data_IF_858230314627
#
_entry.id   IF_858230314627
#
_cell.length_a   1.000
_cell.length_b   1.000
_cell.length_c   1.000
_cell.angle_alpha   90.00
_cell.angle_beta   90.00
_cell.angle_gamma   90.00
#
_symmetry.space_group_name_H-M   'P 1'
#
loop_
_entity.id
_entity.type
_entity.pdbx_description
1 polymer ?
#
# COMPACT_ATOMS: atom_id res chain seq x y z
N UNK A 1 26.07 7.28 21.00
CA UNK A 1 24.69 7.75 20.75
C UNK A 1 25.29 10.00 21.48
N UNK A 2 25.15 10.73 20.62
CA UNK A 2 25.88 12.12 20.96
C UNK A 2 24.52 12.24 22.26
N UNK A 3 24.47 12.80 23.35
CA UNK A 3 23.72 13.41 23.81
C UNK A 3 23.75 14.98 23.77
N UNK A 4 22.57 15.34 23.43
CA UNK A 4 22.27 16.79 23.05
C UNK A 4 21.66 16.97 24.40
N UNK A 5 21.49 18.26 24.21
CA UNK A 5 20.99 19.87 25.37
C UNK A 5 19.54 19.28 25.11
N UNK A 6 18.74 18.82 25.62
CA UNK A 6 17.29 18.78 25.18
C UNK A 6 16.66 19.72 24.67
N UNK A 7 16.96 21.07 25.45
CA UNK A 7 16.56 22.27 25.44
C UNK A 7 17.11 22.64 23.91
N UNK A 8 18.16 22.73 23.56
CA UNK A 8 18.97 22.88 22.19
C UNK A 8 17.83 22.14 21.23
N UNK A 9 17.64 21.06 21.40
CA UNK A 9 17.10 19.65 20.18
C UNK A 9 15.61 19.98 20.17
N UNK A 10 15.04 20.47 21.32
CA UNK A 10 13.67 21.30 21.21
C UNK A 10 13.28 22.48 19.92
N UNK A 11 14.79 23.17 20.73
CA UNK A 11 14.26 24.42 19.76
C UNK A 11 14.87 23.89 18.63
N UNK A 12 15.90 23.45 18.11
CA UNK A 12 15.74 23.12 16.38
C UNK A 12 14.92 22.02 15.76
N UNK A 13 14.23 21.27 16.83
CA UNK A 13 13.02 21.21 16.26
C UNK A 13 11.91 21.96 15.28
N UNK A 14 11.76 22.96 16.46
CA UNK A 14 10.42 24.03 16.64
C UNK A 14 10.88 24.78 15.36
N UNK A 15 12.11 25.15 15.51
CA UNK A 15 12.86 26.03 13.77
C UNK A 15 12.57 25.37 12.66
N UNK A 16 13.04 23.77 12.42
CA UNK A 16 12.73 23.41 11.11
C UNK A 16 11.29 23.51 11.20
N UNK A 17 10.41 23.48 12.12
CA UNK A 17 8.83 23.02 11.88
C UNK A 17 8.33 24.55 11.10
N UNK A 18 8.64 25.45 11.74
CA UNK A 18 8.68 26.34 11.84
C UNK A 18 8.99 27.05 10.01
N UNK A 19 10.43 26.43 9.87
CA UNK A 19 10.42 26.62 8.37
C UNK A 19 9.60 25.60 7.64
N UNK A 20 9.52 24.71 8.20
CA UNK A 20 8.40 23.53 7.23
C UNK A 20 7.01 24.24 6.61
N UNK A 21 6.70 25.04 7.89
CA UNK A 21 4.94 25.78 7.70
C UNK A 21 5.02 27.22 7.13
N UNK A 22 5.94 27.95 6.89
CA UNK A 22 6.43 28.45 6.46
C UNK A 22 6.59 28.32 4.44
N UNK A 23 7.33 27.74 4.34
CA UNK A 23 7.52 26.71 3.02
C UNK A 23 6.43 25.98 2.49
N UNK A 24 5.09 25.49 2.98
CA UNK A 24 3.64 24.99 2.92
C UNK A 24 3.08 26.63 2.58
N UNK A 25 3.02 27.00 3.69
CA UNK A 25 2.34 28.66 3.30
C UNK A 25 2.95 29.61 1.94
N UNK A 26 4.27 29.19 1.65
CA UNK A 26 4.89 30.02 0.66
C UNK A 26 3.92 29.08 -0.54
N UNK A 27 4.29 27.83 -0.86
CA UNK A 27 3.41 26.81 -1.48
C UNK A 27 2.30 27.41 -2.18
N UNK A 28 1.45 27.29 -0.80
CA UNK A 28 0.00 27.59 -1.48
C UNK A 28 -0.30 29.31 -1.60
N UNK A 29 0.00 30.13 -1.17
CA UNK A 29 0.60 31.40 -1.99
C UNK A 29 1.51 31.49 -3.60
N UNK A 30 2.32 31.08 -3.67
CA UNK A 30 2.52 30.48 -4.74
C UNK A 30 1.70 30.16 -6.13
N UNK A 31 0.92 29.00 -5.49
CA UNK A 31 -0.28 28.14 -6.14
C UNK A 31 -1.16 29.17 -6.62
N UNK A 32 -1.67 30.01 -5.77
CA UNK A 32 -2.14 31.06 -5.95
C UNK A 32 -2.25 32.24 -7.11
N UNK A 33 -1.10 32.99 -6.72
CA UNK A 33 -0.75 34.07 -7.10
C UNK A 33 0.07 33.74 -8.69
N UNK A 34 1.30 32.74 -8.82
CA UNK A 34 1.84 32.00 -9.55
C UNK A 34 1.52 30.54 -10.06
N UNK A 35 0.55 30.22 -10.79
CA UNK A 35 0.40 29.13 -10.92
C UNK A 35 0.98 28.07 -11.71
N UNK A 36 0.96 27.06 -11.56
CA UNK A 36 1.64 26.59 -12.86
C UNK A 36 0.75 26.57 -14.35
N UNK A 37 1.19 26.79 -15.58
CA UNK A 37 0.40 27.09 -16.79
C UNK A 37 -0.87 26.52 -16.90
N UNK A 38 -1.21 25.27 -16.73
CA UNK A 38 -2.24 24.76 -17.01
C UNK A 38 -3.09 25.25 -16.19
N UNK A 39 -2.84 25.66 -15.56
CA UNK A 39 -3.95 26.30 -14.11
C UNK A 39 -3.85 28.05 -14.32
N UNK A 40 -3.34 28.49 -14.88
CA UNK A 40 -3.21 30.13 -14.61
C UNK A 40 -4.48 30.62 -15.10
N UNK A 41 -5.54 30.32 -15.95
CA UNK A 41 -6.90 30.48 -16.17
C UNK A 41 -7.41 30.91 -15.25
N UNK A 42 -7.72 29.74 -14.46
CA UNK A 42 -8.53 29.30 -12.91
C UNK A 42 -8.98 30.56 -12.26
N UNK A 43 -9.77 30.74 -11.95
CA UNK A 43 -10.00 32.13 -10.74
C UNK A 43 -9.05 31.60 -8.96
N UNK A 44 -8.95 32.59 -8.30
CA UNK A 44 -8.39 32.38 -7.29
C UNK A 44 -8.80 31.76 -5.89
N UNK A 45 -10.04 31.31 -6.33
CA UNK A 45 -11.04 30.02 -5.02
C UNK A 45 -10.57 28.71 -6.08
N UNK A 46 -10.61 28.78 -7.36
CA UNK A 46 -10.36 27.36 -7.50
C UNK A 46 -9.02 26.97 -8.05
N UNK A 47 -7.73 28.10 -7.74
CA UNK A 47 -6.89 27.75 -7.42
C UNK A 47 -6.50 26.55 -6.53
N UNK A 48 -7.12 27.45 -5.47
CA UNK A 48 -7.22 27.08 -3.75
C UNK A 48 -7.64 25.37 -3.97
N UNK A 49 -9.19 25.44 -4.11
CA UNK A 49 -9.86 24.25 -4.79
C UNK A 49 -8.95 23.65 -5.44
N UNK A 50 -8.26 23.23 -5.83
CA UNK A 50 -7.20 22.54 -7.12
C UNK A 50 -5.70 22.14 -6.38
N UNK A 51 -5.50 23.01 -5.69
CA UNK A 51 -3.74 23.07 -4.75
C UNK A 51 -4.15 21.91 -3.86
N UNK A 52 -5.56 21.98 -2.69
CA UNK A 52 -5.82 20.77 -2.23
C UNK A 52 -6.59 20.08 -2.80
N UNK A 53 -7.00 19.71 -3.36
CA UNK A 53 -7.53 18.65 -4.57
C UNK A 53 -6.03 17.24 -4.41
N UNK A 54 -5.15 17.39 -4.55
CA UNK A 54 -4.23 16.34 -4.34
C UNK A 54 -3.77 16.12 -3.42
N UNK A 55 -4.28 14.54 -2.82
CA UNK A 55 -3.25 14.15 -1.90
C UNK A 55 -1.93 14.11 -1.73
N UNK A 56 -1.19 14.39 -2.62
CA UNK A 56 0.55 14.85 -2.20
C UNK A 56 0.49 16.23 -1.00
N UNK A 57 -0.39 16.94 -1.66
CA UNK A 57 -0.74 18.26 -0.75
C UNK A 57 -0.99 18.16 0.75
N UNK A 58 -2.24 17.17 0.40
CA UNK A 58 -2.94 16.79 1.91
C UNK A 58 -1.93 16.48 2.89
N UNK A 59 -1.30 15.48 2.44
CA UNK A 59 -0.24 14.65 3.45
C UNK A 59 0.63 15.10 3.54
N UNK A 60 1.55 16.32 3.03
CA UNK A 60 2.33 17.32 3.00
C UNK A 60 1.88 17.76 4.48
N UNK A 61 0.83 18.35 4.51
CA UNK A 61 0.07 19.05 6.03
C UNK A 61 0.23 17.92 7.18
N UNK A 62 -0.80 17.12 6.62
CA UNK A 62 -0.22 16.03 7.73
C UNK A 62 0.79 15.86 8.41
N UNK A 63 1.90 15.53 7.42
CA UNK A 63 3.32 15.17 8.25
C UNK A 63 3.55 16.47 8.85
N UNK A 64 3.57 17.99 8.48
CA UNK A 64 3.47 19.13 9.30
C UNK A 64 2.80 19.06 10.44
N UNK A 65 1.51 18.85 10.78
CA UNK A 65 0.96 18.30 11.94
C UNK A 65 1.13 17.35 12.32
N UNK A 66 1.26 16.29 12.20
CA UNK A 66 2.23 15.36 12.99
C UNK A 66 3.47 15.86 13.91
N UNK A 67 4.45 16.59 13.02
CA UNK A 67 5.61 16.86 13.71
C UNK A 67 5.30 18.15 14.96
N UNK A 68 4.28 18.55 14.71
CA UNK A 68 3.74 19.78 15.71
C UNK A 68 3.01 19.14 16.75
N UNK A 69 2.39 17.81 16.83
CA UNK A 69 2.14 16.84 17.89
C UNK A 69 3.11 16.17 18.31
N UNK A 70 3.85 16.20 17.30
CA UNK A 70 5.39 15.06 18.58
C UNK A 70 6.35 15.93 18.97
N UNK A 71 6.05 17.20 18.51
CA UNK A 71 7.05 18.39 19.09
C UNK A 71 6.54 18.61 20.66
N UNK A 72 5.24 19.07 20.66
CA UNK A 72 4.13 19.54 22.12
C UNK A 72 4.06 18.30 23.39
N UNK A 73 3.82 16.97 22.47
CA UNK A 73 3.33 15.84 23.38
C UNK A 73 5.09 15.88 23.68
N UNK A 74 6.20 15.78 22.92
CA UNK A 74 7.57 15.38 23.70
C UNK A 74 8.07 16.23 24.41
N UNK A 75 7.64 17.79 24.66
CA UNK A 75 7.68 19.07 25.39
C UNK A 75 7.15 18.67 26.70
N UNK A 76 5.68 18.73 26.43
CA UNK A 76 4.25 18.58 27.80
C UNK A 76 4.24 17.80 28.35
N UNK A 77 4.19 16.57 27.51
CA UNK A 77 3.87 15.03 27.72
C UNK A 77 4.58 14.31 28.53
N UNK A 78 5.99 14.38 27.58
CA UNK A 78 7.37 13.29 27.40
C UNK A 78 6.46 12.10 26.59
N UNK A 79 5.67 12.07 26.17
CA UNK A 79 5.15 11.41 25.14
C UNK A 79 5.24 11.76 23.72
N UNK A 80 4.93 10.31 23.08
CA UNK A 80 5.25 10.81 21.71
C UNK A 80 3.92 10.09 20.84
N UNK A 81 3.31 10.52 19.75
CA UNK A 81 1.84 10.33 19.31
C UNK A 81 1.87 8.84 18.88
N UNK A 82 0.43 8.50 19.45
CA UNK A 82 0.47 7.00 19.21
C UNK A 82 0.96 6.17 17.92
N UNK A 83 1.64 5.34 17.78
CA UNK A 83 2.28 4.89 16.72
C UNK A 83 1.50 4.91 15.08
N UNK A 84 0.11 3.66 15.55
CA UNK A 84 -0.84 4.10 14.81
C UNK A 84 -0.67 5.29 13.95
N UNK A 85 -0.64 6.67 14.48
CA UNK A 85 -0.38 7.75 13.85
C UNK A 85 0.50 7.56 12.83
N UNK A 86 1.80 7.52 13.83
CA UNK A 86 2.79 7.30 12.87
C UNK A 86 2.70 6.59 12.06
N UNK A 87 2.48 5.36 12.30
CA UNK A 87 2.26 4.42 11.00
C UNK A 87 1.29 4.74 9.52
N UNK A 88 0.52 5.56 9.94
CA UNK A 88 -0.64 6.32 8.91
C UNK A 88 0.02 7.01 8.18
N UNK A 89 0.76 8.36 8.75
CA UNK A 89 1.44 9.50 8.39
C UNK A 89 2.32 9.01 7.20
N UNK A 90 3.36 8.21 7.93
CA UNK A 90 4.58 7.41 7.11
C UNK A 90 3.97 6.48 5.55
N UNK A 91 3.13 6.01 6.07
CA UNK A 91 2.62 5.03 4.67
C UNK A 91 2.07 6.31 3.62
N UNK A 92 1.47 7.33 4.06
CA UNK A 92 0.39 8.40 3.25
C UNK A 92 2.08 8.91 2.37
N UNK A 93 2.39 9.34 2.80
CA UNK A 93 3.68 10.12 2.79
C UNK A 93 4.96 9.72 1.27
N UNK A 94 5.12 8.44 1.84
CA UNK A 94 5.49 6.93 1.17
C UNK A 94 5.01 7.04 -0.18
N UNK A 95 3.77 6.60 -0.13
CA UNK A 95 2.45 6.61 -1.52
C UNK A 95 2.92 7.87 -2.28
N UNK A 96 2.86 9.44 -1.27
CA UNK A 96 3.19 10.09 -2.38
C UNK A 96 4.15 10.56 -2.51
N UNK A 97 5.86 10.24 -2.40
CA UNK A 97 7.10 9.78 -3.10
C UNK A 97 6.81 8.97 -4.35
N UNK A 98 6.00 7.70 -4.00
CA UNK A 98 6.68 6.99 -5.07
C UNK A 98 5.35 7.07 -6.43
N UNK A 99 4.38 7.64 -6.31
CA UNK A 99 3.08 7.80 -6.93
C UNK A 99 3.56 8.96 -7.82
N UNK A 100 4.24 9.72 -7.00
CA UNK A 100 4.99 11.27 -7.60
C UNK A 100 6.19 10.85 -8.82
N UNK A 101 7.08 10.20 -8.29
CA UNK A 101 8.20 9.75 -8.65
C UNK A 101 8.39 8.50 -9.85
N UNK A 102 7.34 7.48 -9.82
CA UNK A 102 6.85 6.83 -10.06
C UNK A 102 5.83 6.57 -11.33
N UNK A 103 4.57 7.45 -11.16
CA UNK A 103 4.18 7.67 -12.10
C UNK A 103 3.52 8.76 -12.81
N UNK A 104 3.92 10.22 -12.04
CA UNK A 104 3.92 11.17 -12.47
C UNK A 104 4.80 12.02 -13.33
N UNK A 105 5.79 12.03 -12.72
CA UNK A 105 6.94 12.94 -13.28
C UNK A 105 7.47 11.66 -14.75
N UNK A 106 7.31 10.60 -15.13
CA UNK A 106 7.61 10.11 -16.04
C UNK A 106 6.70 10.47 -17.10
N UNK A 107 5.77 11.31 -17.42
CA UNK A 107 4.67 11.86 -17.81
C UNK A 107 5.21 13.04 -19.13
N UNK A 108 5.16 12.36 -20.48
CA UNK A 108 5.70 13.33 -21.19
C UNK A 108 4.64 14.60 -21.18
N UNK A 109 5.46 15.68 -21.50
CA UNK A 109 5.13 16.93 -21.05
C UNK A 109 4.80 17.93 -19.45
N UNK A 110 4.98 17.20 -18.38
CA UNK A 110 4.62 17.18 -17.21
C UNK A 110 6.18 18.30 -16.75
N UNK A 111 7.13 17.43 -17.05
CA UNK A 111 8.30 18.02 -16.54
C UNK A 111 8.94 19.57 -17.14
N UNK A 112 8.50 19.47 -18.57
CA UNK A 112 8.28 21.25 -19.03
C UNK A 112 7.63 22.03 -18.53
N UNK A 113 6.48 21.95 -17.90
CA UNK A 113 5.64 22.99 -17.32
C UNK A 113 5.97 23.13 -15.95
N UNK A 114 6.99 22.73 -15.22
CA UNK A 114 8.10 23.21 -13.97
C UNK A 114 9.05 24.66 -14.82
N UNK A 115 8.43 25.58 -14.10
CA UNK A 115 9.33 26.49 -13.40
C UNK A 115 10.44 26.71 -12.59
N UNK A 116 11.32 27.23 -12.69
CA UNK A 116 12.37 26.64 -11.62
C UNK A 116 11.93 26.62 -9.86
N UNK A 117 11.07 27.41 -9.03
CA UNK A 117 10.28 27.48 -8.03
C UNK A 117 9.57 25.94 -8.15
N UNK A 118 8.75 25.68 -9.20
CA UNK A 118 7.97 24.39 -9.04
C UNK A 118 8.85 23.38 -8.88
N UNK A 119 10.24 23.19 -9.68
CA UNK A 119 10.61 22.17 -9.69
C UNK A 119 11.58 21.94 -7.86
N UNK A 120 11.57 22.94 -7.38
CA UNK A 120 12.36 23.17 -6.09
C UNK A 120 11.35 22.91 -5.21
N UNK A 121 9.81 23.41 -5.14
CA UNK A 121 8.80 23.30 -4.09
C UNK A 121 8.30 21.53 -4.43
N UNK A 122 8.35 21.05 -5.81
CA UNK A 122 8.45 19.10 -6.44
C UNK A 122 9.14 18.91 -5.34
N UNK A 123 10.51 19.14 -5.69
CA UNK A 123 11.62 18.04 -5.05
C UNK A 123 11.37 18.26 -3.46
N UNK A 124 10.99 19.45 -2.95
CA UNK A 124 10.90 19.45 -1.78
C UNK A 124 9.04 18.79 -0.84
N UNK A 125 8.63 18.67 -1.78
CA UNK A 125 7.05 18.04 -1.38
C UNK A 125 7.35 16.77 -1.64
N UNK A 126 7.69 16.20 -2.49
CA UNK A 126 8.07 14.74 -2.54
C UNK A 126 8.88 13.60 -2.79
N UNK A 127 9.97 14.53 -2.26
CA UNK A 127 11.15 13.79 -1.90
C UNK A 127 12.02 13.98 -0.13
N UNK A 128 12.08 15.43 0.06
CA UNK A 128 12.70 15.89 1.10
C UNK A 128 11.54 15.82 2.51
N UNK A 129 10.08 16.12 2.01
CA UNK A 129 9.28 15.99 3.71
C UNK A 129 9.55 14.34 3.48
N UNK A 130 9.25 13.48 2.40
CA UNK A 130 8.92 11.73 2.94
C UNK A 130 10.01 11.59 3.42
N UNK A 131 11.37 11.94 3.20
CA UNK A 131 12.61 11.32 3.38
C UNK A 131 12.76 11.57 5.31
N UNK A 132 12.69 12.63 5.63
CA UNK A 132 12.31 13.69 6.59
C UNK A 132 11.24 12.52 7.34
N UNK A 133 10.23 12.78 6.82
CA UNK A 133 9.27 11.48 7.71
C UNK A 133 9.68 9.87 7.78
N UNK A 134 10.00 9.37 7.14
CA UNK A 134 10.52 7.78 7.05
C UNK A 134 11.66 7.93 7.45
N UNK A 135 12.55 8.64 8.05
CA UNK A 135 13.28 8.72 8.51
C UNK A 135 13.34 9.01 10.23
N UNK A 136 12.13 9.65 10.25
CA UNK A 136 11.42 9.97 11.59
C UNK A 136 11.01 8.90 12.32
N UNK A 137 10.27 8.59 11.37
CA UNK A 137 9.66 6.39 11.70
C UNK A 137 10.88 5.53 12.12
N UNK A 138 11.84 5.59 10.91
CA UNK A 138 13.04 4.45 11.20
C UNK A 138 13.96 4.72 12.79
N UNK A 139 14.07 6.09 12.89
CA UNK A 139 14.87 6.12 14.31
C UNK A 139 13.85 6.44 15.40
N UNK A 140 12.51 6.32 15.61
CA UNK A 140 11.83 6.07 16.39
C UNK A 140 10.43 4.60 16.53
N UNK A 141 10.63 4.10 15.59
CA UNK A 141 10.24 2.71 15.84
C UNK A 141 11.43 1.96 16.63
N UNK A 142 10.75 0.81 16.93
CA UNK A 142 11.16 -0.30 17.66
C UNK A 142 11.21 -0.36 19.64
N UNK A 143 10.56 0.55 19.71
CA UNK A 143 10.18 0.54 21.26
C UNK A 143 9.05 -0.14 21.77
N UNK A 144 7.88 -0.73 20.97
CA UNK A 144 7.18 -1.81 21.90
C UNK A 144 7.15 -2.89 20.48
N UNK A 145 6.83 -4.19 20.65
CA UNK A 145 6.41 -4.76 19.73
C UNK A 145 4.79 -4.88 19.16
N UNK A 146 4.70 -4.75 17.79
CA UNK A 146 3.72 -4.32 17.42
C UNK A 146 2.87 -6.06 16.86
N UNK A 147 1.82 -6.32 17.16
CA UNK A 147 0.63 -7.44 16.75
C UNK A 147 0.01 -7.25 15.56
N UNK A 148 0.70 -8.11 14.57
CA UNK A 148 0.13 -8.01 13.42
C UNK A 148 -1.78 -8.64 13.12
N UNK A 149 -2.04 -9.16 14.04
CA UNK A 149 -3.26 -9.74 14.52
C UNK A 149 -4.08 -8.23 14.78
N UNK A 150 -3.67 -7.79 15.32
CA UNK A 150 -4.48 -6.03 16.25
C UNK A 150 -4.66 -5.31 14.83
N UNK A 151 -3.58 -5.48 14.61
CA UNK A 151 -3.05 -4.34 13.30
C UNK A 151 -4.51 -4.90 11.70
N UNK A 152 -4.63 -5.80 11.06
CA UNK A 152 -5.43 -6.35 10.28
C UNK A 152 -6.77 -6.16 10.95
N UNK A 153 -7.19 -6.46 11.76
CA UNK A 153 -8.90 -6.15 12.26
C UNK A 153 -9.13 -5.13 12.87
N UNK A 154 -8.08 -4.29 13.01
CA UNK A 154 -9.05 -2.51 13.64
C UNK A 154 -8.09 -1.53 12.32
N UNK A 155 -6.61 -1.96 12.52
CA UNK A 155 -5.88 0.01 12.18
C UNK A 155 -5.38 0.07 11.13
N UNK A 156 -5.79 -1.21 9.93
CA UNK A 156 -6.11 -1.58 8.90
C UNK A 156 -6.73 -0.50 8.14
N UNK A 157 -7.83 -0.86 8.33
CA UNK A 157 -9.00 -0.20 7.96
C UNK A 157 -9.12 1.05 8.44
N UNK A 158 -8.70 1.49 9.71
CA UNK A 158 -8.45 2.81 10.33
C UNK A 158 -7.45 3.59 8.98
N UNK A 159 -6.19 3.03 9.02
CA UNK A 159 -5.66 3.97 7.46
C UNK A 159 -6.16 3.84 6.44
N UNK A 160 -6.67 2.94 6.24
CA UNK A 160 -7.30 2.60 4.98
C UNK A 160 -8.49 3.98 4.31
N UNK A 161 -9.66 4.50 5.92
CA UNK A 161 -10.53 5.30 5.49
C UNK A 161 -9.79 6.37 5.15
N UNK A 162 -8.96 7.05 5.53
CA UNK A 162 -8.52 8.32 5.02
C UNK A 162 -8.25 8.63 3.59
N UNK A 163 -7.29 7.56 2.92
CA UNK A 163 -7.75 6.96 1.33
C UNK A 163 -9.11 7.18 0.52
N UNK A 164 -9.76 6.45 1.20
CA UNK A 164 -11.01 5.93 0.95
C UNK A 164 -12.08 7.21 0.83
N UNK A 165 -12.23 7.85 1.41
CA UNK A 165 -12.66 9.27 1.90
C UNK A 165 -12.14 10.47 1.15
N UNK A 166 -10.56 10.38 0.98
CA UNK A 166 -9.83 11.24 -0.09
C UNK A 166 -10.80 10.76 -1.73
N UNK A 167 -10.50 9.78 -1.93
CA UNK A 167 -11.06 9.10 -3.32
C UNK A 167 -12.68 9.08 -3.46
N UNK A 168 -13.66 9.24 -2.18
CA UNK A 168 -14.90 9.81 -2.39
C UNK A 168 -15.10 11.27 -3.00
N UNK A 169 -14.13 12.05 -2.61
CA UNK A 169 -14.36 13.72 -2.10
C UNK A 169 -14.14 13.84 -3.91
N UNK A 170 -12.69 13.30 -4.78
CA UNK A 170 -12.11 13.96 -5.48
C UNK A 170 -12.76 13.66 -6.79
N UNK A 171 -13.19 11.87 -6.38
CA UNK A 171 -14.43 11.39 -7.54
C UNK A 171 -15.63 12.18 -7.45
N UNK A 172 -16.42 12.33 -6.50
CA UNK A 172 -17.49 13.67 -6.24
C UNK A 172 -17.40 14.90 -6.86
N UNK A 173 -16.02 15.39 -6.68
CA UNK A 173 -15.89 16.79 -7.24
C UNK A 173 -15.76 16.94 -8.04
N UNK A 174 -14.56 15.82 -9.33
CA UNK A 174 -14.32 15.89 -10.75
C UNK A 174 -15.88 15.53 -11.29
N UNK A 175 -16.99 14.72 -10.88
CA UNK A 175 -17.78 14.44 -11.61
C UNK A 175 -18.84 15.75 -11.54
N UNK A 176 -18.88 16.72 -10.47
CA UNK A 176 -19.44 17.75 -10.52
C UNK A 176 -18.67 18.97 -11.16
N UNK A 177 -17.41 19.41 -11.41
CA UNK A 177 -16.87 19.73 -12.29
C UNK A 177 -16.89 19.59 -13.75
N UNK A 178 -17.14 18.34 -14.06
CA UNK A 178 -17.37 17.83 -15.31
C UNK A 178 -19.03 18.16 -15.94
N UNK A 179 -19.86 17.86 -14.92
CA UNK A 179 -21.54 18.24 -15.07
C UNK A 179 -21.25 20.35 -15.37
N UNK A 180 -20.36 21.05 -14.52
CA UNK A 180 -20.54 22.50 -14.44
C UNK A 180 -19.62 22.47 -16.23
N UNK A 181 -19.08 21.84 -16.86
CA UNK A 181 -18.58 22.32 -18.49
C UNK A 181 -17.00 22.84 -18.16
N UNK A 182 -16.36 22.32 -16.83
CA UNK A 182 -15.08 22.90 -15.92
C UNK A 182 -14.03 22.18 -17.68
N UNK A 183 -12.84 23.11 -17.63
CA UNK A 183 -11.79 22.47 -18.78
C UNK A 183 -11.42 21.18 -17.76
N UNK A 184 -11.49 19.86 -18.86
CA UNK A 184 -11.29 19.05 -18.86
C UNK A 184 -9.46 18.31 -17.84
N UNK A 185 -8.73 19.48 -18.13
CA UNK A 185 -7.48 18.98 -17.19
C UNK A 185 -7.48 19.77 -15.86
N UNK A 186 -8.86 19.61 -15.29
CA UNK A 186 -8.98 20.45 -13.84
C UNK A 186 -10.14 19.54 -13.28
N UNK A 187 -10.72 18.66 -13.85
CA UNK A 187 -11.87 17.56 -13.70
C UNK A 187 -11.24 17.05 -11.90
N UNK A 188 -9.78 16.15 -12.64
CA UNK A 188 -9.17 15.45 -11.54
C UNK A 188 -7.90 15.70 -11.38
N UNK A 189 -7.33 16.01 -10.18
CA UNK A 189 -6.21 15.78 -9.82
C UNK A 189 -4.80 14.65 -10.15
N UNK A 190 -5.57 13.57 -10.68
CA UNK A 190 -4.78 13.31 -11.41
C UNK A 190 -5.38 12.36 -12.66
N UNK A 191 -4.16 12.57 -13.29
CA UNK A 191 -4.80 11.24 -14.83
C UNK A 191 -5.80 10.21 -14.81
N UNK A 192 -5.43 9.49 -13.76
CA UNK A 192 -5.57 7.82 -13.76
C UNK A 192 -7.21 7.77 -13.33
N UNK A 193 -7.61 8.77 -12.14
CA UNK A 193 -8.89 8.98 -11.69
C UNK A 193 -10.01 9.91 -12.39
N UNK A 194 -9.41 9.97 -14.20
CA UNK A 194 -10.59 10.93 -15.14
C UNK A 194 -11.24 9.82 -16.00
N UNK A 195 -12.41 9.34 -15.34
CA UNK A 195 -13.16 8.20 -15.92
C UNK A 195 -13.59 8.60 -16.98
N UNK A 196 -14.03 9.77 -17.59
CA UNK A 196 -14.67 10.30 -18.92
C UNK A 196 -13.70 10.32 -19.65
N UNK A 197 -12.34 9.83 -20.22
CA UNK A 197 -11.76 9.95 -21.14
C UNK A 197 -12.35 8.43 -21.65
N UNK A 198 -11.79 8.34 -22.83
CA UNK A 198 -11.58 6.96 -23.45
C UNK A 198 -10.90 5.87 -22.74
N UNK A 199 -11.52 4.58 -21.96
CA UNK A 199 -11.11 3.52 -21.14
C UNK A 199 -10.57 3.81 -19.39
N UNK A 200 -11.23 5.14 -19.46
CA UNK A 200 -10.72 5.95 -18.01
C UNK A 200 -11.37 5.25 -16.63
N UNK A 201 -12.52 4.35 -16.72
CA UNK A 201 -13.18 3.81 -16.06
C UNK A 201 -11.98 2.44 -15.83
N UNK A 202 -11.52 2.08 -16.65
CA UNK A 202 -10.38 0.88 -16.44
C UNK A 202 -9.16 1.25 -16.00
N UNK A 203 -9.32 2.55 -15.92
CA UNK A 203 -7.93 3.39 -15.65
C UNK A 203 -8.03 3.54 -13.84
N UNK A 204 -8.98 3.78 -13.69
CA UNK A 204 -9.45 4.28 -12.34
C UNK A 204 -9.11 2.70 -11.50
N UNK A 205 -9.75 1.75 -12.10
CA UNK A 205 -10.53 0.41 -11.32
C UNK A 205 -8.59 -0.04 -11.50
N UNK A 206 -7.83 0.38 -12.37
CA UNK A 206 -6.96 -0.52 -12.23
C UNK A 206 -5.65 0.32 -10.93
N UNK A 207 -6.51 1.56 -11.15
CA UNK A 207 -5.19 2.41 -10.11
C UNK A 207 -5.75 2.58 -8.66
N UNK A 208 -7.03 2.12 -8.65
CA UNK A 208 -7.86 1.77 -7.13
C UNK A 208 -7.08 0.72 -6.60
N UNK A 209 -6.26 -0.08 -7.24
CA UNK A 209 -5.86 -1.68 -6.79
C UNK A 209 -4.67 -1.79 -6.50
N UNK A 210 -3.89 -0.58 -7.33
CA UNK A 210 -2.45 -0.33 -7.35
C UNK A 210 -1.79 0.19 -6.38
N UNK A 211 -2.99 1.17 -5.78
CA UNK A 211 -2.85 1.99 -4.59
C UNK A 211 -3.16 1.24 -3.27
N UNK A 212 -3.71 0.53 -3.36
CA UNK A 212 -4.51 -0.56 -2.69
C UNK A 212 -3.73 -1.67 -2.02
N UNK A 213 -2.67 -1.96 -2.83
CA UNK A 213 -1.96 -3.06 -2.60
C UNK A 213 -0.61 -2.64 -2.23
N UNK A 214 -0.51 -1.07 -2.90
CA UNK A 214 0.94 -0.32 -2.09
C UNK A 214 0.75 0.01 -0.31
N UNK A 215 -0.34 0.66 -0.68
CA UNK A 215 -1.17 0.72 0.65
C UNK A 215 -0.69 -0.09 1.69
N UNK A 216 -1.72 -1.09 1.67
CA UNK A 216 -1.60 -2.27 2.66
C UNK A 216 -0.02 -3.02 2.55
N UNK A 217 0.99 -2.88 1.78
CA UNK A 217 2.02 -3.61 1.44
C UNK A 217 2.82 -2.33 2.34
N UNK A 218 3.20 -1.60 2.05
CA UNK A 218 3.60 -0.38 3.10
C UNK A 218 3.34 -0.24 4.72
N UNK A 219 2.16 -0.44 4.71
CA UNK A 219 2.08 -0.68 6.40
C UNK A 219 2.22 -1.71 6.97
N UNK A 220 2.24 -2.93 6.46
CA UNK A 220 3.28 -4.35 6.80
C UNK A 220 4.24 -3.94 7.01
N UNK A 221 4.97 -3.18 5.69
CA UNK A 221 6.57 -3.30 5.63
C UNK A 221 7.19 -1.89 6.73
N UNK A 222 6.26 -1.19 6.78
CA UNK A 222 7.37 -0.55 7.93
C UNK A 222 6.63 -1.19 9.61
N UNK A 223 5.46 -1.59 9.52
CA UNK A 223 5.55 -2.74 11.22
C UNK A 223 6.73 -3.91 11.13
N UNK A 224 7.15 -4.09 10.36
CA UNK A 224 7.47 -5.33 9.61
C UNK A 224 9.28 -4.66 10.21
N UNK A 225 9.66 -3.45 9.96
CA UNK A 225 10.91 -2.74 10.16
C UNK A 225 10.64 -2.41 11.96
N UNK A 226 9.29 -1.83 12.23
CA UNK A 226 9.46 -1.76 13.66
C UNK A 226 9.90 -3.07 14.49
N UNK A 227 9.06 -4.01 14.12
CA UNK A 227 9.40 -5.12 14.91
C UNK A 227 11.26 -5.97 14.98
N UNK A 228 11.42 -5.66 14.08
CA UNK A 228 12.74 -6.12 13.35
C UNK A 228 13.71 -5.36 14.74
N UNK A 229 13.31 -3.73 14.61
CA UNK A 229 14.43 -3.19 15.57
C UNK A 229 13.40 -3.35 16.77
N UNK A 230 12.68 -3.52 17.14
CA UNK A 230 12.47 -4.11 18.59
C UNK A 230 13.36 -5.42 18.83
N UNK A 231 13.49 -6.23 18.15
CA UNK A 231 13.78 -7.42 18.50
C UNK A 231 15.16 -6.86 18.53
N UNK A 232 15.99 -6.19 17.81
CA UNK A 232 17.60 -5.74 18.00
C UNK A 232 17.43 -5.18 19.24
N UNK A 233 17.06 -4.01 19.78
CA UNK A 233 17.19 -3.40 20.71
C UNK A 233 16.99 -4.11 22.36
N UNK A 234 16.20 -5.14 22.01
CA UNK A 234 15.93 -5.93 23.48
C UNK A 234 16.37 -7.25 23.25
N UNK A 235 16.95 -7.67 22.27
CA UNK A 235 17.95 -8.95 22.29
C UNK A 235 19.42 -8.69 22.93
N UNK A 236 19.67 -7.61 23.07
CA UNK A 236 21.26 -6.67 23.14
C UNK A 236 21.25 -6.62 24.89
N UNK A 237 20.13 -6.67 25.42
CA UNK A 237 19.57 -6.47 27.12
C UNK A 237 19.90 -7.19 28.14
N UNK A 238 20.28 -8.80 27.64
CA UNK A 238 20.64 -10.12 28.19
C UNK A 238 19.20 -10.15 28.84
N UNK A 239 18.05 -9.96 28.23
CA UNK A 239 16.37 -10.98 28.59
C UNK A 239 17.25 -11.74 27.85
N UNK A 240 17.17 -13.39 27.58
CA UNK A 240 17.29 -14.21 27.12
C UNK A 240 15.03 -14.04 26.45
N UNK A 241 15.53 -13.57 25.86
CA UNK A 241 14.19 -13.44 24.69
C UNK A 241 14.30 -15.25 24.09
N UNK A 242 14.13 -16.14 24.93
CA UNK A 242 14.51 -17.32 24.23
C UNK A 242 13.13 -16.91 23.16
N UNK A 243 13.58 -17.19 21.77
CA UNK A 243 12.69 -17.51 21.17
C UNK A 243 11.53 -18.18 20.68
N UNK A 244 10.59 -18.06 20.94
CA UNK A 244 8.98 -18.60 20.73
C UNK A 244 9.49 -19.30 19.90
N UNK A 245 9.96 -20.36 19.27
CA UNK A 245 9.90 -21.43 18.55
C UNK A 245 8.12 -21.55 17.93
N UNK A 246 7.98 -20.79 18.01
CA UNK A 246 6.54 -21.61 17.56
C UNK A 246 6.35 -22.08 16.43
N UNK A 247 6.31 -23.67 16.24
CA UNK A 247 6.60 -24.42 15.05
C UNK A 247 4.80 -24.29 14.74
N UNK A 248 4.60 -23.56 13.74
CA UNK A 248 3.33 -22.92 13.60
C UNK A 248 3.13 -23.74 12.57
N UNK A 249 2.63 -24.96 12.65
CA UNK A 249 1.85 -25.87 11.68
C UNK A 249 1.30 -25.41 10.93
N UNK A 250 1.25 -25.12 9.47
CA UNK A 250 0.52 -24.86 8.50
C UNK A 250 -0.87 -25.61 8.94
N UNK A 251 -2.42 -25.28 8.72
CA UNK A 251 -3.09 -25.73 9.20
C UNK A 251 -3.85 -26.10 7.59
N UNK A 252 -4.29 -27.33 7.65
CA UNK A 252 -4.91 -27.75 5.97
C UNK A 252 -6.18 -26.59 5.77
N UNK A 253 -6.56 -25.88 6.31
CA UNK A 253 -7.30 -25.15 5.51
C UNK A 253 -6.25 -23.82 4.61
N UNK A 254 -5.20 -23.67 5.54
CA UNK A 254 -4.05 -22.66 4.38
C UNK A 254 -3.91 -23.34 3.37
N UNK A 255 -3.70 -24.51 3.53
CA UNK A 255 -2.79 -25.61 2.66
C UNK A 255 -3.57 -25.85 1.14
N UNK A 256 -5.28 -25.97 1.81
CA UNK A 256 -6.52 -25.82 0.60
C UNK A 256 -6.45 -24.51 -0.15
N UNK A 257 -6.23 -23.52 0.80
CA UNK A 257 -6.49 -22.32 -0.15
C UNK A 257 -5.10 -21.87 -0.69
N UNK A 258 -4.31 -21.89 -0.77
CA UNK A 258 -2.92 -22.22 -1.42
C UNK A 258 -2.86 -23.28 -2.70
N UNK A 259 -3.63 -24.79 -2.86
CA UNK A 259 -3.67 -25.33 -3.31
C UNK A 259 -4.94 -24.61 -4.50
N UNK A 260 -5.96 -23.88 -4.36
CA UNK A 260 -7.09 -23.27 -4.83
C UNK A 260 -6.38 -22.16 -5.90
N UNK A 261 -5.46 -21.42 -5.01
CA UNK A 261 -5.17 -20.78 -5.50
C UNK A 261 -4.06 -20.67 -6.70
N UNK A 262 -3.21 -21.64 -6.31
CA UNK A 262 -2.31 -22.01 -7.57
C UNK A 262 -3.32 -22.29 -9.01
N UNK A 263 -4.11 -23.52 -8.68
CA UNK A 263 -5.51 -24.00 -9.53
C UNK A 263 -6.13 -22.73 -10.20
N UNK A 264 -6.27 -21.75 -9.46
CA UNK A 264 -7.00 -20.46 -10.50
C UNK A 264 -6.28 -19.46 -11.21
N UNK A 265 -4.63 -19.45 -10.43
CA UNK A 265 -3.86 -18.70 -10.97
C UNK A 265 -3.38 -19.49 -12.48
N UNK A 266 -3.31 -20.87 -12.55
CA UNK A 266 -2.89 -21.80 -13.85
C UNK A 266 -4.14 -21.38 -14.73
N UNK A 267 -5.61 -21.35 -13.94
CA UNK A 267 -6.60 -21.64 -15.39
C UNK A 267 -7.04 -20.32 -15.45
N UNK A 268 -6.59 -18.96 -14.68
CA UNK A 268 -6.59 -17.96 -15.92
C UNK A 268 -5.57 -17.49 -16.77
N UNK A 269 -4.18 -17.78 -16.28
CA UNK A 269 -3.39 -17.74 -17.74
C UNK A 269 -3.49 -18.72 -18.98
N UNK A 270 -4.48 -19.60 -18.64
CA UNK A 270 -4.94 -20.93 -19.83
C UNK A 270 -5.90 -19.72 -20.42
N UNK A 271 -6.67 -19.24 -20.03
CA UNK A 271 -7.93 -18.67 -20.35
C UNK A 271 -7.48 -17.23 -20.89
N UNK A 272 -7.03 -17.09 -20.10
CA UNK A 272 -6.00 -15.41 -21.35
C UNK A 272 -5.14 -15.88 -22.36
N UNK A 273 -4.48 -17.17 -22.46
CA UNK A 273 -3.81 -17.16 -23.71
C UNK A 273 -4.69 -17.62 -24.94
N UNK A 274 -6.23 -18.30 -24.25
CA UNK A 274 -7.29 -18.85 -25.35
C UNK A 274 -7.57 -17.66 -26.20
N UNK A 275 -8.61 -16.71 -24.89
CA UNK A 275 -8.37 -15.00 -25.53
C UNK A 275 -7.66 -14.26 -26.57
N UNK A 276 -6.22 -14.70 -25.91
CA UNK A 276 -5.24 -13.39 -27.05
C UNK A 276 -5.23 -14.53 -27.86
N UNK A 277 -4.93 -15.94 -28.06
CA UNK A 277 -5.12 -16.54 -29.39
C UNK A 277 -6.11 -16.76 -30.17
N UNK A 278 -7.20 -16.32 -30.08
CA UNK A 278 -8.60 -16.12 -30.29
C UNK A 278 -8.47 -14.60 -31.01
N UNK A 279 -7.99 -13.56 -30.12
CA UNK A 279 -7.77 -12.34 -30.73
C UNK A 279 -7.00 -12.14 -31.84
N UNK A 280 -5.76 -12.91 -31.62
CA UNK A 280 -5.01 -12.91 -33.06
C UNK A 280 -5.17 -13.34 -34.03
N UNK A 281 -5.60 -14.70 -34.20
CA UNK A 281 -6.55 -15.64 -35.27
C UNK A 281 -7.22 -14.60 -35.50
N UNK A 282 -8.24 -13.92 -35.34
CA UNK A 282 -9.21 -13.19 -36.04
C UNK A 282 -8.87 -11.81 -36.89
N UNK A 283 -7.32 -10.96 -35.94
CA UNK A 283 -6.84 -9.98 -36.63
C UNK A 283 -6.54 -10.24 -38.09
N UNK A 284 -5.88 -11.35 -37.96
CA UNK A 284 -5.20 -11.89 -39.18
C UNK A 284 -5.96 -12.27 -40.51
N UNK A 285 -7.13 -13.31 -39.95
CA UNK A 285 -8.16 -13.97 -40.87
C UNK A 285 -9.02 -13.73 -41.55
N UNK A 286 -10.21 -12.58 -40.44
CA UNK A 286 -11.06 -11.61 -40.75
C UNK A 286 -10.67 -9.68 -41.05
N UNK A 287 -9.92 -9.68 -41.85
CA UNK A 287 -9.89 -7.53 -42.02
C UNK A 287 -10.69 -7.35 -42.38
N UNK A 288 -12.02 -6.94 -41.58
CA UNK A 288 -12.79 -5.77 -42.06
C UNK A 288 -14.05 -6.09 -43.29
N UNK A 289 -14.47 -7.24 -43.49
CA UNK A 289 -15.24 -7.70 -44.26
C UNK A 289 -16.36 -8.40 -44.51
N UNK A 290 -17.03 -7.96 -43.49
CA UNK A 290 -18.68 -8.57 -43.75
C UNK A 290 -19.70 -7.82 -42.99
N UNK A 291 -20.87 -7.25 -43.40
CA UNK A 291 -21.67 -6.67 -42.50
C UNK A 291 -23.41 -7.31 -42.78
N UNK A 292 -22.66 -8.75 -42.25
CA UNK A 292 -24.00 -9.52 -42.65
C UNK A 292 -24.04 -10.06 -40.70
N UNK A 293 -25.79 -9.59 -40.64
CA UNK A 293 -26.43 -9.83 -39.25
C UNK A 293 -26.24 -11.79 -38.39
N UNK A 294 -25.35 -12.48 -39.04
CA UNK A 294 -25.46 -13.55 -38.59
C UNK A 294 -24.21 -14.13 -37.85
N UNK A 295 -23.91 -12.74 -37.28
CA UNK A 295 -22.03 -12.61 -36.43
C UNK A 295 -22.81 -12.07 -34.79
N UNK A 296 -24.06 -11.87 -34.92
CA UNK A 296 -25.11 -11.59 -33.83
C UNK A 296 -25.16 -12.56 -32.34
N UNK A 297 -24.78 -13.85 -32.46
CA UNK A 297 -24.76 -14.55 -31.57
C UNK A 297 -23.54 -15.62 -31.02
N UNK A 298 -22.71 -15.55 -32.00
CA UNK A 298 -21.32 -15.47 -31.14
C UNK A 298 -20.34 -14.65 -31.29
N UNK A 299 -19.31 -14.17 -30.89
CA UNK A 299 -18.63 -13.15 -31.02
C UNK A 299 -18.39 -11.45 -29.83
N UNK A 300 -19.54 -11.54 -29.30
CA UNK A 300 -19.89 -10.30 -28.67
C UNK A 300 -18.87 -9.93 -27.61
N UNK A 301 -18.28 -10.75 -26.66
CA UNK A 301 -17.08 -10.49 -25.77
C UNK A 301 -16.04 -9.49 -26.18
N UNK A 302 -15.33 -9.78 -27.12
CA UNK A 302 -13.98 -9.22 -27.58
C UNK A 302 -14.65 -8.01 -28.34
N UNK A 303 -15.55 -8.10 -29.29
CA UNK A 303 -15.76 -6.78 -30.39
C UNK A 303 -16.19 -5.98 -29.32
N UNK A 304 -17.21 -6.03 -28.39
CA UNK A 304 -17.88 -4.85 -27.49
C UNK A 304 -17.11 -4.23 -26.24
N UNK A 305 -15.59 -5.38 -25.98
CA UNK A 305 -14.98 -4.48 -25.11
C UNK A 305 -14.11 -4.05 -25.97
N UNK A 306 -12.93 -4.48 -27.01
CA UNK A 306 -11.93 -3.86 -27.97
C UNK A 306 -10.83 -3.85 -26.85
N UNK A 307 -10.34 -4.76 -26.28
CA UNK A 307 -9.75 -5.35 -25.74
C UNK A 307 -8.51 -5.36 -26.14
N UNK A 308 -7.16 -4.53 -26.44
CA UNK A 308 -6.42 -4.53 -27.34
C UNK A 308 -4.77 -5.87 -26.52
N UNK A 309 -5.01 -6.48 -27.98
CA UNK A 309 -3.98 -8.13 -27.19
C UNK A 309 -2.90 -7.63 -26.21
N UNK A 310 -2.31 -5.92 -26.19
CA UNK A 310 -1.06 -5.63 -25.49
C UNK A 310 -1.76 -5.75 -23.83
N UNK A 311 -2.77 -5.47 -23.74
CA UNK A 311 -3.52 -5.85 -22.50
C UNK A 311 -3.78 -7.19 -22.03
N UNK A 312 -3.80 -7.72 -22.95
CA UNK A 312 -4.08 -9.08 -22.53
C UNK A 312 -2.85 -9.55 -22.33
N UNK A 313 -1.68 -9.78 -23.20
CA UNK A 313 -0.10 -9.82 -22.77
C UNK A 313 0.29 -9.30 -22.04
N UNK A 314 -0.36 -8.25 -21.10
CA UNK A 314 0.15 -7.82 -19.62
C UNK A 314 -0.66 -8.57 -18.47
N UNK A 315 -1.58 -8.42 -18.92
CA UNK A 315 -2.62 -10.06 -17.80
C UNK A 315 -1.92 -11.00 -17.72
N UNK A 316 -1.59 -11.29 -18.94
CA UNK A 316 -0.68 -13.32 -18.61
C UNK A 316 0.62 -12.95 -18.02
N UNK A 317 1.57 -11.96 -18.30
CA UNK A 317 3.03 -11.68 -17.27
C UNK A 317 1.86 -11.71 -15.93
N UNK A 318 1.26 -10.50 -15.73
CA UNK A 318 0.82 -10.31 -14.08
C UNK A 318 0.49 -11.36 -13.57
N UNK A 319 -0.08 -12.44 -13.96
CA UNK A 319 -0.84 -13.47 -13.37
C UNK A 319 0.65 -14.81 -13.62
N UNK A 320 1.27 -14.95 -14.26
CA UNK A 320 2.52 -15.69 -14.04
C UNK A 320 3.87 -15.05 -12.49
N UNK A 321 4.03 -13.72 -13.04
CA UNK A 321 4.77 -13.10 -11.98
C UNK A 321 3.98 -13.78 -10.57
N UNK A 322 2.54 -13.30 -10.56
CA UNK A 322 1.44 -13.57 -8.85
C UNK A 322 1.74 -14.87 -9.25
N UNK A 323 1.40 -15.87 -10.23
CA UNK A 323 1.97 -17.11 -9.88
C UNK A 323 2.97 -17.61 -8.84
N UNK A 324 4.51 -17.26 -9.61
CA UNK A 324 5.26 -17.21 -9.37
C UNK A 324 5.91 -16.69 -7.42
N UNK A 325 5.10 -15.51 -7.63
CA UNK A 325 5.07 -14.89 -6.09
C UNK A 325 4.39 -15.91 -4.86
N UNK A 326 2.93 -15.98 -5.46
CA UNK A 326 2.38 -17.21 -4.70
C UNK A 326 3.08 -18.05 -4.37
N UNK A 327 3.55 -19.52 -5.36
CA UNK A 327 4.06 -20.42 -5.00
C UNK A 327 5.45 -20.10 -3.96
N UNK A 328 6.33 -19.18 -3.56
CA UNK A 328 6.74 -18.66 -2.97
C UNK A 328 6.33 -18.19 -1.28
N UNK A 329 5.16 -17.84 -1.12
CA UNK A 329 4.37 -17.46 -0.33
C UNK A 329 3.94 -18.61 0.13
N UNK A 330 3.24 -19.47 -0.90
CA UNK A 330 3.41 -21.12 -0.17
C UNK A 330 4.22 -21.72 0.40
N UNK A 331 5.76 -21.91 -0.47
CA UNK A 331 6.71 -22.74 0.54
C UNK A 331 7.04 -21.81 1.72
N UNK A 332 7.44 -21.09 1.66
CA UNK A 332 7.50 -20.02 3.23
C UNK A 332 6.28 -20.36 4.23
N UNK A 333 4.91 -20.32 3.95
CA UNK A 333 3.65 -20.34 4.85
C UNK A 333 4.04 -21.92 5.35
N UNK A 334 4.21 -22.97 4.44
CA UNK A 334 4.57 -24.52 4.73
C UNK A 334 5.87 -24.56 6.27
N UNK A 335 6.93 -23.45 5.81
CA UNK A 335 7.88 -23.20 6.67
C UNK A 335 7.38 -22.19 8.28
N UNK A 336 5.90 -22.14 8.27
CA UNK A 336 5.10 -21.83 9.34
C UNK A 336 5.66 -20.32 9.28
N UNK A 337 6.05 -19.49 8.39
CA UNK A 337 6.04 -17.79 8.57
C UNK A 337 4.85 -17.23 8.21
N UNK A 338 3.73 -16.95 9.08
CA UNK A 338 2.43 -16.27 9.11
C UNK A 338 2.53 -15.17 8.06
N UNK A 339 3.94 -14.32 7.63
CA UNK A 339 3.95 -13.04 6.46
C UNK A 339 3.68 -13.69 5.31
N UNK A 340 3.99 -14.75 5.31
CA UNK A 340 4.03 -15.71 3.76
C UNK A 340 2.43 -15.97 3.14
N UNK A 341 2.06 -16.04 4.62
CA UNK A 341 0.26 -16.45 4.18
C UNK A 341 -0.55 -15.34 4.16
N UNK A 342 0.27 -14.09 4.65
CA UNK A 342 -0.96 -12.64 4.28
C UNK A 342 -0.32 -12.26 2.98
N UNK A 343 0.86 -12.08 3.11
CA UNK A 343 1.34 -12.21 1.39
C UNK A 343 0.66 -12.95 0.19
N UNK A 344 0.35 -14.14 0.38
CA UNK A 344 -0.41 -14.85 -0.18
C UNK A 344 -1.73 -14.46 -0.77
N UNK A 345 -2.65 -14.28 0.63
CA UNK A 345 -3.85 -13.30 0.53
C UNK A 345 -3.90 -12.57 -0.37
N UNK A 346 -2.94 -11.39 0.09
CA UNK A 346 -3.23 -10.11 -0.56
C UNK A 346 -2.95 -10.57 -1.73
N UNK A 347 -2.25 -10.76 -2.42
CA UNK A 347 -2.09 -11.34 -3.52
C UNK A 347 -3.01 -12.09 -4.22
N UNK A 348 -3.43 -12.74 -3.92
CA UNK A 348 -5.19 -13.67 -4.45
C UNK A 348 -6.11 -12.20 -4.33
N UNK A 349 -6.15 -11.21 -2.96
CA UNK A 349 -6.99 -10.25 -3.83
C UNK A 349 -6.91 -9.21 -4.88
N UNK A 350 -5.69 -9.08 -4.94
CA UNK A 350 -5.10 -8.22 -5.72
C UNK A 350 -4.62 -8.87 -7.52
N UNK A 351 -5.31 -9.82 -7.00
CA UNK A 351 -5.36 -10.91 -8.57
C UNK A 351 -6.80 -10.81 -8.90
N UNK A 352 -8.00 -10.39 -8.33
CA UNK A 352 -9.06 -10.28 -8.55
C UNK A 352 -9.60 -9.16 -9.43
N UNK A 353 -8.56 -7.89 -9.58
CA UNK A 353 -8.83 -7.17 -10.39
C UNK A 353 -7.99 -7.47 -11.84
N UNK A 354 -7.08 -7.97 -11.79
CA UNK A 354 -6.45 -8.64 -13.04
C UNK A 354 -7.02 -9.50 -14.02
N UNK A 355 -7.84 -10.42 -13.21
CA UNK A 355 -8.90 -11.78 -13.96
C UNK A 355 -10.20 -11.27 -14.05
N UNK A 356 -11.03 -9.92 -13.88
CA UNK A 356 -11.49 -9.39 -13.97
C UNK A 356 -12.63 -9.50 -15.11
N UNK A 357 -12.14 -10.15 -16.66
CA UNK A 357 -12.39 -9.97 -17.80
C UNK A 357 -13.47 -11.24 -17.52
N UNK A 358 -13.44 -12.18 -16.35
CA UNK A 358 -13.62 -13.68 -16.16
C UNK A 358 -14.42 -13.34 -15.43
N UNK A 359 -16.04 -12.86 -15.06
CA UNK A 359 -16.90 -12.70 -13.43
C UNK A 359 -16.44 -13.55 -12.66
N UNK A 360 -15.96 -15.11 -12.90
CA UNK A 360 -15.78 -16.20 -12.11
C UNK A 360 -14.26 -16.08 -11.13
N UNK A 361 -13.07 -15.19 -11.94
CA UNK A 361 -11.85 -15.37 -11.37
C UNK A 361 -11.64 -14.56 -10.32
N UNK A 362 -12.34 -12.78 -10.37
CA UNK A 362 -12.55 -12.63 -9.14
C UNK A 362 -12.87 -12.91 -7.93
N UNK A 363 -14.22 -13.66 -8.17
CA UNK A 363 -14.74 -14.80 -7.13
C UNK A 363 -13.59 -15.58 -6.29
N UNK A 364 -13.41 -16.55 -6.78
CA UNK A 364 -12.12 -17.69 -6.92
C UNK A 364 -10.89 -16.50 -6.15
N UNK A 365 -10.36 -15.87 -6.58
CA UNK A 365 -9.37 -14.63 -6.09
C UNK A 365 -9.79 -14.26 -4.72
N UNK A 366 -11.13 -13.46 -4.62
CA UNK A 366 -11.31 -13.22 -3.40
C UNK A 366 -11.57 -14.03 -2.28
N UNK A 367 -12.35 -15.22 -2.70
CA UNK A 367 -12.96 -16.49 -2.02
C UNK A 367 -11.40 -17.49 -1.10
N UNK A 368 -10.15 -17.53 -2.32
CA UNK A 368 -8.48 -17.84 -1.75
C UNK A 368 -8.26 -16.94 -0.94
N UNK A 369 -8.01 -15.53 -0.91
CA UNK A 369 -7.65 -15.00 -0.01
C UNK A 369 -8.40 -14.97 1.18
N UNK A 370 -9.60 -14.48 0.83
CA UNK A 370 -10.37 -15.22 2.45
C UNK A 370 -10.35 -16.17 3.02
N UNK A 371 -10.55 -17.07 2.52
CA UNK A 371 -9.69 -18.99 2.99
C UNK A 371 -7.85 -18.92 3.77
N UNK A 372 -6.94 -18.31 3.02
CA UNK A 372 -5.56 -18.16 3.61
C UNK A 372 -5.84 -16.76 4.51
N UNK A 373 -6.64 -15.92 4.84
CA UNK A 373 -6.79 -14.99 5.86
C UNK A 373 -7.31 -15.89 7.53
N UNK A 374 -8.26 -16.55 7.23
CA UNK A 374 -9.28 -17.51 7.83
C UNK A 374 -8.62 -18.58 8.15
N UNK A 375 -7.44 -18.86 7.50
CA UNK A 375 -6.40 -19.88 8.43
C UNK A 375 -6.22 -20.01 9.52
N UNK A 376 -6.52 -20.72 10.70
CA UNK A 376 -5.98 -20.31 12.30
C UNK A 376 -4.29 -21.22 12.33
N UNK A 377 -3.42 -20.37 12.58
CA UNK A 377 -2.20 -21.53 12.79
C UNK A 377 -2.60 -22.24 14.08
N UNK A 378 -2.50 -23.76 14.12
CA UNK A 378 -2.25 -24.33 15.27
C UNK A 378 -0.31 -23.77 15.90
N UNK A 379 -1.07 -23.17 16.29
CA UNK A 379 -0.15 -22.76 17.96
C UNK A 379 0.33 -23.66 18.46
N UNK A 380 0.94 -24.81 18.41
CA UNK A 380 1.41 -26.12 19.37
C UNK A 380 2.35 -24.90 20.04
N UNK A 381 1.75 -25.19 21.11
CA UNK A 381 2.69 -24.58 22.76
C UNK A 381 3.50 -25.77 23.00
N UNK A 382 4.53 -25.27 23.01
CA UNK A 382 5.83 -25.84 23.22
C UNK A 382 5.91 -25.44 24.82
N UNK A 383 5.24 -26.21 25.79
CA UNK A 383 5.29 -25.41 27.03
C UNK A 383 6.60 -25.19 27.40
N UNK A 384 6.60 -23.23 27.88
CA UNK A 384 7.36 -22.79 28.18
C UNK A 384 7.38 -23.48 29.55
N UNK A 385 8.66 -23.74 30.02
CA UNK A 385 8.99 -24.41 31.30
C UNK A 385 10.08 -23.05 30.89
N UNK A 386 10.17 -21.72 32.18
CA UNK A 386 10.86 -20.75 32.18
C UNK A 386 12.53 -21.17 32.78
N UNK A 387 13.52 -21.03 32.08
CA UNK A 387 14.75 -21.52 32.71
C UNK A 387 14.78 -21.25 33.85
N UNK A 388 14.58 -20.34 34.94
CA UNK A 388 14.12 -20.42 36.18
C UNK A 388 13.28 -21.76 36.77
N UNK A 389 11.97 -21.99 36.08
CA UNK A 389 11.44 -22.82 36.52
C UNK A 389 12.15 -24.73 35.64
N UNK A 390 13.34 -24.31 34.94
CA UNK A 390 13.79 -25.48 34.80
C UNK A 390 15.16 -25.66 35.23
N UNK A 391 15.77 -24.98 35.99
CA UNK A 391 16.50 -24.63 36.94
C UNK A 391 16.07 -25.56 38.48
N UNK A 392 14.83 -25.05 38.76
CA UNK A 392 13.67 -25.59 39.75
C UNK A 392 13.49 -27.27 39.76
N UNK A 393 12.78 -27.53 38.45
CA UNK A 393 12.69 -28.74 37.89
C UNK A 393 13.71 -29.55 37.89
N UNK A 394 15.15 -29.64 37.61
CA UNK A 394 15.79 -30.33 37.31
C UNK A 394 16.75 -30.15 39.01
N UNK A 395 16.33 -29.17 39.58
CA UNK A 395 16.98 -29.39 41.35
C UNK A 395 15.99 -30.33 41.89
N UNK A 396 14.21 -30.25 41.43
CA UNK A 396 13.42 -31.15 42.06
C UNK A 396 13.41 -32.52 41.85
N UNK A 397 13.93 -32.88 40.08
CA UNK A 397 14.38 -34.35 39.82
C UNK A 397 15.13 -34.68 40.37
N UNK A 398 16.78 -33.63 40.51
CA UNK A 398 17.88 -34.23 41.21
C UNK A 398 17.46 -34.74 42.83
N UNK A 399 16.76 -34.32 43.76
CA UNK A 399 16.23 -33.83 45.12
C UNK A 399 15.29 -35.51 45.14
N UNK A 400 14.40 -36.08 44.12
CA UNK A 400 13.42 -36.76 44.27
C UNK A 400 14.22 -37.86 44.03
N UNK A 401 15.47 -38.15 43.30
CA UNK A 401 16.44 -39.08 42.88
C UNK A 401 16.77 -39.79 44.15
N UNK A 402 17.50 -38.26 45.04
CA UNK A 402 18.34 -38.67 46.14
C UNK A 402 17.44 -38.81 46.99
N UNK A 403 16.46 -39.02 47.16
CA UNK A 403 15.43 -39.77 48.32
C UNK A 403 15.01 -41.14 48.13
N UNK A 404 15.06 -41.32 46.91
CA UNK A 404 14.53 -42.69 46.31
C UNK A 404 16.05 -44.21 46.35
N UNK A 405 16.58 -43.48 46.68
CA UNK A 405 18.42 -44.32 47.13
C UNK A 405 18.74 -43.85 48.74
#
# INVERSE_FOLDING_TARGET
MFKWNPRVHFYLRLEALIILSLFLLLDLIMAIYYPQPKFAYLGYGERISNYYSFFTTQTNYIVALYFFLYLFESKFKNTKPHYVIQLAVTTYITITMLVFWVGIVGQKDQAAQYRPYHWVATVILHLVMPVIMITSYVLTAGDHYYHYEEHHKKYLWLIMLYMVAYLTIILMRGTYRHLDGKDPRTLFPYFFLNYFEPGGDFMVATALVVICVVAVSLQYFYIFINNLLYFRYYRNKNVKIVPIQYVMKTNKVTITGFIIGIIVLVFNIIIDIIVLDRALIYDNFFPQQSSNIESMIRYDFIEHYNIDSRVLIAFICIAIFALIGFIFCFIFALKGKIGARLVGALLMITLMFFTWIWIIGPVFCLTVGLILFNGREKVTEITLVEVHNLRRLKKATKSQKKVKK
#
